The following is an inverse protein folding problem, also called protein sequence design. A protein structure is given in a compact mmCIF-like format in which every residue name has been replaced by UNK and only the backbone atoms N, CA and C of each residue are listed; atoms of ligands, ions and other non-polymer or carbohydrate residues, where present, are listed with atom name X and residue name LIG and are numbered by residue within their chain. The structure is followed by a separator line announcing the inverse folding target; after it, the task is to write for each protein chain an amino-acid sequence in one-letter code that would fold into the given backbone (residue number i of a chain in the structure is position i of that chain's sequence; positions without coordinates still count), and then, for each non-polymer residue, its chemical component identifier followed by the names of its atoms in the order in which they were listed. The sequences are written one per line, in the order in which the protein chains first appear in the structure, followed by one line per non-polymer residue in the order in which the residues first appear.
data_IF_225453689322
#
_entry.id   IF_225453689322
#
_cell.length_a   1.000
_cell.length_b   1.000
_cell.length_c   1.000
_cell.angle_alpha   90.00
_cell.angle_beta   90.00
_cell.angle_gamma   90.00
#
_symmetry.space_group_name_H-M   'P 1'
#
loop_
_entity.id
_entity.type
_entity.pdbx_description
1 polymer ?
#
# COMPACT_ATOMS: atom_id res chain seq x y z
N UNK A 1 -27.78 -27.47 -17.93
CA UNK A 1 -26.35 -28.01 -18.00
C UNK A 1 -25.33 -26.69 -18.42
N UNK A 2 -24.50 -26.61 -17.27
CA UNK A 2 -23.22 -25.98 -17.10
C UNK A 2 -22.67 -25.20 -18.09
N UNK A 3 -22.16 -24.09 -17.34
CA UNK A 3 -21.32 -22.58 -18.09
C UNK A 3 -20.20 -23.01 -18.07
N UNK A 4 -19.49 -22.80 -19.07
CA UNK A 4 -17.89 -22.59 -18.96
C UNK A 4 -17.86 -21.12 -19.34
N UNK A 5 -17.32 -20.49 -18.59
CA UNK A 5 -16.70 -18.20 -18.63
C UNK A 5 -15.04 -18.61 -18.64
N UNK A 6 -14.27 -19.04 -19.62
CA UNK A 6 -13.10 -18.84 -19.71
C UNK A 6 -12.88 -17.17 -19.88
N UNK A 7 -11.78 -16.98 -19.15
CA UNK A 7 -11.35 -16.17 -18.85
C UNK A 7 -10.91 -14.82 -19.58
N UNK A 8 -11.59 -14.11 -19.37
CA UNK A 8 -11.06 -12.44 -20.71
C UNK A 8 -9.28 -12.29 -20.49
N UNK A 9 -9.03 -12.58 -21.97
CA UNK A 9 -7.50 -11.67 -21.98
C UNK A 9 -7.96 -10.57 -22.62
N UNK A 10 -7.55 -9.24 -21.84
CA UNK A 10 -7.74 -7.97 -22.27
C UNK A 10 -6.24 -7.35 -23.02
N UNK A 11 -6.36 -7.19 -24.61
CA UNK A 11 -4.99 -7.06 -24.84
C UNK A 11 -5.32 -5.36 -24.87
N UNK A 12 -4.32 -4.34 -25.18
CA UNK A 12 -4.05 -2.80 -25.56
C UNK A 12 -2.89 -3.33 -26.44
N UNK A 13 -3.26 -2.27 -27.05
CA UNK A 13 -2.09 -2.25 -28.15
C UNK A 13 -1.43 -3.77 -29.28
N UNK A 14 -2.56 -4.92 -28.98
CA UNK A 14 -1.59 -6.32 -29.72
C UNK A 14 -0.87 -6.85 -28.28
N UNK A 15 -0.14 -6.05 -27.44
CA UNK A 15 0.59 -6.67 -26.10
C UNK A 15 -0.80 -7.64 -25.19
N UNK A 16 -0.35 -8.84 -24.74
CA UNK A 16 -1.30 -9.45 -23.71
C UNK A 16 -1.45 -8.73 -22.74
N UNK A 17 -2.22 -7.54 -21.97
CA UNK A 17 -1.93 -7.27 -20.49
C UNK A 17 -2.54 -8.93 -19.47
N UNK A 18 -1.22 -8.98 -18.62
CA UNK A 18 -1.87 -10.41 -18.32
C UNK A 18 -3.05 -9.64 -17.31
N UNK A 19 -3.96 -10.63 -17.53
CA UNK A 19 -5.12 -10.04 -16.55
C UNK A 19 -4.81 -9.89 -15.25
N UNK A 20 -5.51 -9.34 -14.75
CA UNK A 20 -4.99 -8.61 -13.22
C UNK A 20 -4.91 -9.83 -11.89
N UNK A 21 -5.06 -11.08 -12.23
CA UNK A 21 -4.38 -12.40 -11.76
C UNK A 21 -3.27 -12.68 -11.58
N UNK A 22 -2.85 -12.56 -12.86
CA UNK A 22 -1.41 -13.06 -13.26
C UNK A 22 -0.48 -11.59 -13.02
N UNK A 23 -1.23 -10.50 -12.89
CA UNK A 23 0.00 -9.48 -12.26
C UNK A 23 -0.46 -9.61 -10.80
N UNK A 24 -1.22 -9.72 -10.05
CA UNK A 24 -0.96 -10.36 -8.84
C UNK A 24 0.12 -11.04 -8.52
N UNK A 25 0.14 -12.33 -9.25
CA UNK A 25 1.10 -13.02 -9.17
C UNK A 25 2.79 -12.67 -9.18
N UNK A 26 2.93 -11.84 -10.10
CA UNK A 26 3.71 -11.75 -10.79
C UNK A 26 4.55 -10.53 -9.64
N UNK A 27 3.33 -9.42 -8.88
CA UNK A 27 3.49 -8.80 -7.98
C UNK A 27 3.89 -9.45 -6.85
N UNK A 28 3.57 -10.92 -6.67
CA UNK A 28 3.73 -11.28 -5.13
C UNK A 28 5.24 -11.79 -5.13
N UNK A 29 6.13 -11.60 -6.16
CA UNK A 29 7.43 -12.02 -5.98
C UNK A 29 8.49 -10.59 -5.75
N UNK A 30 7.54 -9.79 -5.67
CA UNK A 30 8.59 -8.13 -5.22
C UNK A 30 7.83 -7.61 -4.32
N UNK A 31 6.72 -7.95 -3.67
CA UNK A 31 6.04 -7.02 -2.68
C UNK A 31 6.02 -7.85 -1.72
N UNK A 32 5.97 -7.02 -0.85
CA UNK A 32 5.58 -7.70 0.70
C UNK A 32 3.88 -7.96 0.87
N UNK A 33 3.73 -8.91 1.74
CA UNK A 33 2.28 -9.79 2.21
C UNK A 33 1.57 -8.85 2.47
N UNK A 34 1.43 -7.79 3.07
CA UNK A 34 0.53 -6.63 3.12
C UNK A 34 0.47 -5.47 2.16
N UNK A 35 1.99 -5.13 1.20
CA UNK A 35 1.38 -4.14 0.01
C UNK A 35 0.55 -5.33 -0.93
N UNK A 36 1.43 -6.84 -1.11
CA UNK A 36 0.36 -7.52 -1.85
C UNK A 36 -0.97 -7.56 -1.48
N UNK A 37 -1.36 -7.71 -0.20
CA UNK A 37 -3.16 -7.47 -0.04
C UNK A 37 -3.57 -6.01 -0.33
N UNK A 38 -2.99 -4.58 0.31
CA UNK A 38 -3.56 -3.98 -0.45
C UNK A 38 -3.28 -3.76 -1.80
N UNK A 39 -2.64 -3.91 -2.91
CA UNK A 39 -2.95 -4.09 -4.30
C UNK A 39 -4.25 -5.12 -4.50
N UNK A 40 -4.36 -6.10 -3.74
CA UNK A 40 -5.68 -7.07 -4.20
C UNK A 40 -6.87 -6.18 -3.29
N UNK A 41 -6.54 -5.32 -2.68
CA UNK A 41 -8.49 -4.38 -2.05
C UNK A 41 -8.67 -4.03 -2.96
N UNK A 42 -7.44 -2.82 -3.75
CA UNK A 42 -7.42 -1.86 -4.67
C UNK A 42 -8.26 -2.41 -5.91
N UNK A 43 -7.88 -3.48 -6.73
CA UNK A 43 -8.13 -4.16 -7.77
C UNK A 43 -9.91 -4.88 -7.82
N UNK A 44 -10.06 -5.32 -6.35
CA UNK A 44 -11.31 -5.71 -5.85
C UNK A 44 -12.31 -4.47 -5.82
N UNK A 45 -11.92 -3.59 -5.07
CA UNK A 45 -12.82 -2.26 -4.74
C UNK A 45 -12.92 -1.57 -6.63
N UNK A 46 -11.96 -1.36 -7.11
CA UNK A 46 -12.61 -1.08 -8.77
C UNK A 46 -13.10 -2.62 -9.39
N UNK A 47 -13.34 -3.30 -8.95
CA UNK A 47 -13.81 -4.37 -9.81
C UNK A 47 -13.53 -5.20 -11.22
N UNK A 48 -11.64 -4.57 -11.07
CA UNK A 48 -10.74 -5.34 -11.97
C UNK A 48 -10.91 -6.81 -11.19
N UNK A 49 -10.46 -7.41 -10.43
CA UNK A 49 -10.39 -8.40 -9.97
C UNK A 49 -11.04 -9.21 -8.72
N UNK A 50 -12.25 -9.92 -9.48
CA UNK A 50 -13.13 -10.52 -8.35
C UNK A 50 -12.28 -11.53 -7.47
N UNK A 51 -12.23 -11.41 -5.87
CA UNK A 51 -11.80 -12.89 -5.06
C UNK A 51 -11.88 -13.95 -5.87
N UNK A 52 -12.79 -14.60 -6.22
CA UNK A 52 -12.93 -16.18 -6.58
C UNK A 52 -11.87 -16.06 -7.91
N UNK A 53 -11.60 -14.98 -8.36
CA UNK A 53 -10.68 -15.39 -9.36
C UNK A 53 -8.97 -15.38 -8.94
N UNK A 54 -8.72 -14.75 -7.81
CA UNK A 54 -7.62 -15.08 -7.28
C UNK A 54 -7.54 -16.11 -6.27
N UNK A 55 -8.62 -16.87 -5.76
CA UNK A 55 -8.77 -18.06 -5.38
C UNK A 55 -7.85 -19.64 -6.04
N UNK A 56 -9.28 -18.76 -7.43
CA UNK A 56 -9.28 -20.43 -8.59
C UNK A 56 -7.43 -19.78 -9.25
N UNK A 57 -6.77 -18.87 -9.29
CA UNK A 57 -5.26 -18.84 -9.33
C UNK A 57 -4.85 -19.32 -8.48
N UNK A 58 -4.82 -18.72 -7.06
CA UNK A 58 -3.57 -19.55 -6.23
C UNK A 58 -4.22 -20.96 -5.88
N UNK A 59 -4.93 -21.53 -6.56
CA UNK A 59 -5.19 -22.98 -6.37
C UNK A 59 -4.66 -23.70 -7.37
N UNK A 60 -4.25 -23.10 -8.89
CA UNK A 60 -3.68 -23.45 -9.86
C UNK A 60 -1.86 -23.55 -9.87
N UNK A 61 -1.36 -22.35 -8.93
CA UNK A 61 -0.13 -22.11 -8.98
C UNK A 61 0.52 -23.60 -7.81
N UNK A 62 1.63 -24.19 -8.29
CA UNK A 62 2.46 -24.88 -7.49
C UNK A 62 2.71 -24.08 -6.01
N UNK A 63 2.98 -25.02 -4.45
CA UNK A 63 3.71 -24.83 -3.72
C UNK A 63 5.05 -23.95 -3.90
N UNK A 64 4.96 -22.90 -3.19
CA UNK A 64 5.93 -21.77 -3.10
C UNK A 64 5.21 -20.59 -2.08
N UNK A 65 6.47 -20.05 -2.22
CA UNK A 65 6.24 -18.39 -1.31
C UNK A 65 5.72 -17.54 -1.55
N UNK A 66 5.08 -17.52 -2.86
CA UNK A 66 4.15 -16.57 -3.52
C UNK A 66 2.70 -17.00 -3.75
N UNK A 67 2.63 -18.57 -3.41
CA UNK A 67 1.40 -18.67 -2.89
C UNK A 67 1.03 -18.54 -1.68
N UNK A 68 2.18 -19.00 -0.89
CA UNK A 68 1.80 -18.42 0.51
C UNK A 68 1.29 -16.90 0.71
N UNK A 69 2.25 -16.02 0.12
CA UNK A 69 1.73 -14.31 0.17
C UNK A 69 0.39 -14.17 -0.37
N UNK A 70 0.25 -14.55 -1.21
CA UNK A 70 -0.90 -14.91 -1.89
C UNK A 70 -2.46 -15.29 -1.37
N UNK A 71 -2.39 -16.42 -0.34
CA UNK A 71 -2.83 -17.19 0.59
C UNK A 71 -3.24 -16.59 1.96
N UNK A 72 -2.41 -16.00 2.76
CA UNK A 72 -2.18 -14.48 3.55
C UNK A 72 -3.43 -13.66 3.27
N UNK A 73 -2.62 -12.81 1.90
CA UNK A 73 -3.86 -11.66 1.54
C UNK A 73 -5.37 -12.10 1.55
N UNK A 74 -5.60 -13.02 0.94
CA UNK A 74 -6.85 -13.92 0.46
C UNK A 74 -7.53 -14.36 2.29
N UNK A 75 -6.57 -14.79 3.30
CA UNK A 75 -7.02 -15.23 4.55
C UNK A 75 -7.72 -13.67 5.34
N UNK A 76 -6.73 -12.65 5.12
CA UNK A 76 -6.72 -11.23 6.33
C UNK A 76 -8.01 -10.98 5.35
N UNK A 77 -8.14 -11.03 3.96
CA UNK A 77 -9.77 -10.47 3.90
C UNK A 77 -10.71 -11.36 4.13
N UNK A 78 -10.85 -12.59 4.33
CA UNK A 78 -11.89 -13.22 4.69
C UNK A 78 -12.05 -13.19 6.32
N UNK A 79 -11.07 -12.82 6.97
CA UNK A 79 -11.24 -12.07 7.98
C UNK A 79 -11.69 -10.51 8.71
N UNK A 80 -12.44 -10.04 7.15
CA UNK A 80 -12.51 -8.10 7.42
C UNK A 80 -11.50 -7.28 7.37
N UNK A 81 -10.65 -7.84 7.54
CA UNK A 81 -9.23 -6.94 7.04
C UNK A 81 -9.01 -6.11 5.89
N UNK A 82 -9.52 -5.21 5.84
CA UNK A 82 -9.20 -4.54 4.18
C UNK A 82 -7.94 -3.23 4.32
N UNK A 83 -7.25 -3.78 3.65
CA UNK A 83 -5.65 -3.94 3.93
C UNK A 83 -5.25 -3.95 4.99
N UNK A 84 -3.94 -4.89 4.87
CA UNK A 84 -3.51 -4.76 5.97
C UNK A 84 -2.13 -4.13 6.46
N UNK A 85 -2.02 -3.51 7.49
CA UNK A 85 -1.50 -2.85 7.61
C UNK A 85 -0.22 -3.90 8.09
N UNK A 86 1.11 -3.30 7.92
CA UNK A 86 2.64 -3.78 8.32
C UNK A 86 2.74 -3.62 9.48
N UNK A 87 3.54 -4.93 10.41
CA UNK A 87 3.74 -4.78 11.42
C UNK A 87 4.96 -3.97 12.34
N UNK A 88 5.29 -2.54 11.14
CA UNK A 88 6.12 -1.49 11.43
C UNK A 88 4.95 -0.80 11.00
N UNK A 89 4.03 -0.24 10.23
CA UNK A 89 3.05 0.39 10.46
C UNK A 89 2.54 0.39 12.00
N UNK A 90 2.25 -0.94 11.95
CA UNK A 90 1.27 -1.28 13.59
C UNK A 90 2.26 -0.36 14.63
N UNK A 91 3.20 -0.60 14.73
CA UNK A 91 4.46 -0.38 15.85
C UNK A 91 4.40 1.06 15.69
N UNK A 92 4.26 2.00 14.23
CA UNK A 92 4.14 3.23 14.14
C UNK A 92 3.12 4.05 14.57
N UNK A 93 1.94 3.28 14.87
CA UNK A 93 0.87 3.58 15.11
C UNK A 93 0.72 3.74 16.68
N UNK A 94 1.11 2.91 17.37
CA UNK A 94 1.37 2.52 18.98
C UNK A 94 1.72 3.65 19.43
N UNK A 95 3.20 3.45 18.52
CA UNK A 95 4.37 5.06 19.07
C UNK A 95 3.95 6.61 18.56
N UNK A 96 2.90 6.49 18.03
CA UNK A 96 1.87 7.73 17.70
C UNK A 96 1.00 7.45 18.76
N UNK A 97 0.50 6.50 19.30
CA UNK A 97 -0.94 7.10 20.15
C UNK A 97 -0.45 6.63 21.59
N UNK A 98 0.61 6.62 21.97
CA UNK A 98 0.96 7.46 23.30
C UNK A 98 1.56 7.82 23.33
N UNK A 99 1.78 8.60 22.80
CA UNK A 99 1.99 10.26 22.63
C UNK A 99 0.57 11.56 21.85
N UNK A 100 -0.54 10.90 21.87
CA UNK A 100 -1.32 11.70 21.64
C UNK A 100 -1.10 12.07 19.71
N UNK A 101 -0.90 11.62 19.17
CA UNK A 101 0.27 11.80 18.09
C UNK A 101 -0.76 11.43 16.71
N UNK A 102 -2.25 10.47 17.31
CA UNK A 102 -3.07 9.71 16.51
C UNK A 102 -2.88 10.15 14.83
N UNK A 103 -2.65 9.31 13.75
CA UNK A 103 -2.97 10.00 12.51
C UNK A 103 -4.31 10.33 12.52
N UNK A 104 -5.27 11.24 11.63
CA UNK A 104 -6.84 11.29 11.02
C UNK A 104 -7.73 10.03 10.37
N UNK A 105 -6.46 9.22 9.69
CA UNK A 105 -6.92 8.27 8.38
C UNK A 105 -5.10 7.50 8.50
N UNK A 106 -5.35 6.08 8.15
CA UNK A 106 -4.72 5.11 7.52
C UNK A 106 -5.09 4.55 6.60
N UNK A 107 -3.98 4.42 5.38
CA UNK A 107 -4.09 4.17 4.13
C UNK A 107 -4.97 4.68 3.63
N UNK A 108 -4.94 5.67 3.41
CA UNK A 108 -6.26 6.86 3.33
C UNK A 108 -5.64 7.15 1.25
N UNK A 109 -6.91 6.82 0.37
CA UNK A 109 -6.37 8.05 -0.88
C UNK A 109 -6.20 8.74 -0.66
N UNK A 110 -5.42 9.53 -1.78
CA UNK A 110 -4.94 10.94 -1.69
C UNK A 110 -5.32 11.22 -3.70
N UNK A 111 -5.54 12.00 -3.83
CA UNK A 111 -6.23 12.49 -5.47
C UNK A 111 -4.98 13.26 -5.16
N UNK A 112 -4.08 13.12 -6.51
CA UNK A 112 -3.50 13.79 -7.17
C UNK A 112 -3.19 13.88 -8.99
N UNK A 113 -2.02 14.72 -9.07
CA UNK A 113 -2.00 14.75 -10.80
C UNK A 113 -1.77 13.61 -11.11
N UNK A 114 -0.96 12.71 -11.01
CA UNK A 114 -0.84 11.50 -11.33
C UNK A 114 -1.72 10.52 -11.14
N UNK A 115 -2.88 10.91 -10.14
CA UNK A 115 -4.19 9.93 -10.46
C UNK A 115 -3.76 9.47 -8.71
N UNK A 116 -4.94 8.74 -8.08
CA UNK A 116 -4.93 8.25 -6.73
C UNK A 116 -4.36 7.75 -6.44
N UNK A 117 -3.07 8.29 -4.95
CA UNK A 117 -2.00 7.66 -4.28
C UNK A 117 -2.17 7.18 -2.69
N UNK A 118 -2.20 5.80 -2.57
CA UNK A 118 -2.05 5.65 -0.94
C UNK A 118 -1.10 5.64 -0.28
N UNK A 119 -1.19 6.01 1.10
CA UNK A 119 0.00 7.08 1.79
C UNK A 119 -0.33 6.23 3.04
N UNK A 120 0.60 5.63 4.22
CA UNK A 120 0.53 4.87 5.14
C UNK A 120 -0.44 5.79 6.33
N UNK A 121 0.27 6.49 6.67
CA UNK A 121 -0.46 7.56 7.33
C UNK A 121 -0.82 9.08 7.02
N UNK A 122 -2.05 9.89 7.93
CA UNK A 122 -2.39 11.03 6.73
C UNK A 122 -2.56 12.02 8.44
N UNK A 123 -2.30 13.18 8.57
CA UNK A 123 -2.96 14.01 9.38
C UNK A 123 -3.34 15.06 8.25
N UNK A 124 -4.72 14.68 7.98
CA UNK A 124 -5.91 15.84 6.68
C UNK A 124 -5.59 17.22 7.28
N UNK A 125 -5.43 17.79 8.32
CA UNK A 125 -5.39 19.18 8.84
C UNK A 125 -3.86 19.11 9.37
N UNK A 126 -2.70 19.35 9.82
CA UNK A 126 -2.64 20.28 8.67
C UNK A 126 -1.92 20.02 7.48
N UNK A 127 -2.11 18.85 6.49
CA UNK A 127 -1.75 18.22 5.25
C UNK A 127 -0.27 17.47 5.18
N UNK A 128 -0.45 16.90 6.77
CA UNK A 128 1.13 16.13 6.88
C UNK A 128 1.06 14.25 6.35
N UNK A 129 1.56 13.70 5.36
CA UNK A 129 1.69 12.30 4.84
C UNK A 129 3.24 11.54 5.38
N UNK A 130 2.65 10.26 6.22
CA UNK A 130 3.91 9.36 6.31
C UNK A 130 3.88 8.10 5.28
N UNK A 131 4.99 7.88 5.14
CA UNK A 131 5.07 6.34 4.00
C UNK A 131 5.93 5.95 5.24
N UNK A 132 5.71 4.58 5.50
CA UNK A 132 6.90 3.54 6.30
C UNK A 132 7.18 2.89 5.30
N UNK A 133 8.68 3.04 5.19
CA UNK A 133 9.07 1.68 3.84
C UNK A 133 10.05 0.60 5.14
N UNK A 134 9.34 -0.77 4.06
CA UNK A 134 9.77 -1.80 5.25
C UNK A 134 11.30 -2.55 4.77
N UNK A 135 11.65 -1.94 3.05
CA UNK A 135 12.94 -2.19 2.32
C UNK A 135 13.15 -1.18 1.39
N UNK A 136 14.77 -1.50 1.23
CA UNK A 136 15.54 -0.51 0.36
C UNK A 136 15.29 -0.99 -1.40
N UNK A 137 14.50 -0.54 -2.29
CA UNK A 137 13.97 -0.45 -3.41
C UNK A 137 15.07 -0.67 -4.13
N UNK A 138 14.85 -1.14 -5.32
CA UNK A 138 15.86 -0.75 -6.22
C UNK A 138 16.09 0.41 -7.12
N UNK A 139 17.38 0.91 -7.59
CA UNK A 139 17.15 1.92 -8.39
C UNK A 139 16.04 2.61 -9.14
N UNK A 140 15.19 1.89 -10.12
CA UNK A 140 13.82 1.90 -10.68
C UNK A 140 13.05 2.16 -9.34
N UNK A 141 12.86 1.10 -8.59
CA UNK A 141 11.70 1.78 -7.55
C UNK A 141 12.09 3.03 -6.78
N UNK A 142 13.15 4.00 -6.37
CA UNK A 142 13.30 5.10 -5.92
C UNK A 142 13.00 5.80 -7.09
N UNK A 143 12.78 5.80 -8.51
CA UNK A 143 12.79 6.96 -9.08
C UNK A 143 11.12 6.75 -8.68
N UNK A 144 10.04 5.67 -8.82
CA UNK A 144 8.81 5.34 -8.84
C UNK A 144 8.47 6.39 -7.94
N UNK A 145 9.31 6.43 -6.71
CA UNK A 145 8.87 6.67 -5.18
C UNK A 145 8.78 8.13 -5.33
N UNK A 146 10.53 8.75 -5.89
CA UNK A 146 10.53 10.21 -5.90
C UNK A 146 9.28 10.85 -7.10
N UNK A 147 8.72 10.17 -7.98
CA UNK A 147 7.53 10.79 -8.71
C UNK A 147 6.36 10.37 -8.05
N UNK A 148 5.86 9.92 -7.00
CA UNK A 148 5.06 9.58 -6.03
C UNK A 148 4.95 11.09 -5.16
N UNK A 149 6.56 11.08 -4.15
CA UNK A 149 6.71 11.84 -3.48
C UNK A 149 6.42 13.76 -3.93
N UNK A 150 6.91 13.69 -5.23
CA UNK A 150 6.79 14.81 -6.22
C UNK A 150 5.20 15.31 -6.42
N UNK A 151 4.70 14.13 -6.80
CA UNK A 151 3.09 14.50 -6.64
C UNK A 151 2.28 14.74 -5.44
N UNK A 152 2.25 13.82 -4.38
CA UNK A 152 2.20 14.05 -3.21
C UNK A 152 2.27 15.76 -2.80
N UNK A 153 3.54 16.66 -3.27
CA UNK A 153 3.91 17.48 -2.70
C UNK A 153 3.32 18.47 -3.35
N UNK A 154 2.93 18.27 -5.05
CA UNK A 154 2.26 19.45 -5.81
C UNK A 154 0.70 19.54 -5.03
N UNK A 155 -0.02 18.21 -4.81
CA UNK A 155 -1.07 18.17 -4.02
C UNK A 155 -0.94 19.14 -2.59
N UNK A 156 -0.05 19.56 -2.30
CA UNK A 156 -0.10 20.36 -1.10
C UNK A 156 0.34 19.65 0.34
N UNK A 157 0.57 18.36 0.51
CA UNK A 157 1.25 17.23 1.48
C UNK A 157 2.45 17.96 1.57
N UNK A 158 3.00 17.95 3.15
CA UNK A 158 4.28 17.49 3.59
C UNK A 158 4.88 15.94 3.54
N UNK A 159 5.13 15.41 3.04
CA UNK A 159 5.43 14.04 2.99
C UNK A 159 7.02 13.58 3.48
N UNK A 160 6.66 12.53 4.82
CA UNK A 160 7.68 12.45 5.79
C UNK A 160 7.98 10.96 5.07
N UNK A 161 9.07 9.99 4.92
CA UNK A 161 8.80 8.84 4.74
C UNK A 161 10.29 8.77 6.09
N UNK A 162 10.15 7.12 6.28
CA UNK A 162 10.53 6.57 7.77
C UNK A 162 10.91 5.34 7.04
N UNK A 163 12.45 4.72 8.03
CA UNK A 163 12.39 3.11 7.21
C UNK A 163 12.23 2.51 8.87
N UNK A 164 12.46 0.96 8.35
CA UNK A 164 11.97 -0.13 9.53
C UNK A 164 12.80 0.36 10.79
N UNK A 165 13.91 0.67 10.76
CA UNK A 165 14.94 1.12 12.17
C UNK A 165 14.43 2.59 12.45
N UNK A 166 13.64 3.39 11.66
CA UNK A 166 13.23 4.87 12.38
C UNK A 166 11.83 4.37 12.89
N UNK A 167 11.27 3.42 12.89
CA UNK A 167 10.45 2.73 13.94
C UNK A 167 10.47 2.07 14.69
N UNK A 168 11.32 1.65 14.02
CA UNK A 168 11.76 -0.21 15.51
C UNK A 168 12.81 0.24 16.28
N UNK A 169 13.32 1.01 16.25
CA UNK A 169 14.87 1.48 17.01
C UNK A 169 14.91 3.24 17.43
N UNK A 170 14.05 4.15 16.66
CA UNK A 170 14.23 5.38 16.44
C UNK A 170 12.88 5.90 16.65
N UNK A 171 11.94 5.42 17.20
CA UNK A 171 10.23 5.46 16.81
C UNK A 171 9.72 6.79 17.78
N UNK A 172 11.17 7.38 19.33
CA UNK A 172 10.69 8.29 19.63
C UNK A 172 11.21 9.81 18.65
N UNK A 173 12.01 9.59 17.79
CA UNK A 173 12.79 10.39 16.68
C UNK A 173 11.84 10.72 15.68
N UNK A 174 11.08 9.55 15.38
CA UNK A 174 10.21 9.53 14.24
C UNK A 174 9.24 10.58 14.62
N UNK A 175 8.50 9.90 16.18
CA UNK A 175 7.37 11.01 16.29
C UNK A 175 7.59 12.26 16.45
N UNK A 176 8.81 12.67 17.29
CA UNK A 176 8.98 14.13 17.18
C UNK A 176 8.99 14.89 15.55
N UNK A 177 9.66 14.16 15.06
CA UNK A 177 10.00 14.82 13.14
C UNK A 177 8.35 15.16 13.11
N UNK A 178 7.31 13.96 13.21
CA UNK A 178 5.87 13.88 12.54
C UNK A 178 5.38 15.25 13.39
N UNK A 179 5.81 16.02 14.55
CA UNK A 179 5.50 16.72 15.74
C UNK A 179 5.58 18.17 15.11
N UNK A 180 7.17 18.15 15.17
CA UNK A 180 7.88 19.08 14.04
C UNK A 180 6.89 19.48 12.78
N UNK A 181 6.87 18.80 11.58
CA UNK A 181 6.50 19.09 10.67
C UNK A 181 4.53 19.49 10.29
N UNK A 182 3.82 19.07 11.41
CA UNK A 182 2.78 19.31 11.88
C UNK A 182 2.61 20.74 12.48
N UNK A 183 3.50 20.81 13.61
CA UNK A 183 3.33 22.75 13.60
C UNK A 183 3.60 23.62 12.58
N UNK A 184 5.36 23.28 12.09
CA UNK A 184 5.47 24.19 10.81
C UNK A 184 4.37 24.45 10.08
N UNK A 185 3.90 23.47 9.51
CA UNK A 185 2.52 23.48 8.62
C UNK A 185 1.64 24.16 9.37
N UNK A 186 1.03 24.34 10.55
CA UNK A 186 -0.05 25.05 10.98
C UNK A 186 0.14 26.33 10.90
N UNK A 187 1.58 26.48 11.51
CA UNK A 187 1.92 28.76 11.28
C UNK A 187 2.13 28.70 10.04
N UNK A 188 2.27 28.01 9.20
CA UNK A 188 2.26 28.58 7.51
C UNK A 188 0.70 28.85 6.94
N UNK A 189 -0.25 28.54 7.75
CA UNK A 189 -1.67 29.25 7.27
C UNK A 189 -1.88 30.23 7.94
#
# INVERSE_FOLDING_TARGET
MRTTATGRSTRHLGIPLAGAARMVVDLSDVYSRHRLTNVMYELERRDLLRRAEIERMADRLARGHNVSRIRFALRRRKLGHLGSMSALEERAIRALSVREQRPSAVNPPITTDIGVLYVDLVWRAPRVCVEIDGDHGSAEQQLRDRARDAALRRAGWTVLRFDADDVSLRADQMARSIAAARHVRQKAR
#
